data_IF_187652120990
#
_entry.id   IF_187652120990
#
_cell.length_a   1.000
_cell.length_b   1.000
_cell.length_c   1.000
_cell.angle_alpha   90.00
_cell.angle_beta   90.00
_cell.angle_gamma   90.00
#
_symmetry.space_group_name_H-M   'P 1'
#
loop_
_entity.id
_entity.type
_entity.pdbx_description
1 polymer ?
#
# COMPACT_ATOMS: atom_id res chain seq x y z
N UNK A 1 7.98 -15.85 -15.81
CA UNK A 1 6.83 -14.80 -15.29
C UNK A 1 7.75 -14.89 -13.77
N UNK A 2 9.03 -14.66 -13.28
CA UNK A 2 9.24 -14.68 -11.98
C UNK A 2 9.44 -13.82 -11.40
N UNK A 3 9.43 -13.04 -12.46
CA UNK A 3 9.72 -11.27 -11.23
C UNK A 3 8.27 -10.63 -11.49
N UNK A 4 7.17 -10.93 -11.99
CA UNK A 4 6.25 -10.40 -11.90
C UNK A 4 5.13 -10.60 -10.91
N UNK A 5 4.61 -9.88 -10.02
CA UNK A 5 3.56 -10.36 -8.68
C UNK A 5 2.35 -9.71 -9.26
N UNK A 6 0.68 -10.24 -9.23
CA UNK A 6 -0.09 -10.54 -9.25
C UNK A 6 -1.44 -10.59 -8.17
N UNK A 7 -2.10 -9.26 -7.57
CA UNK A 7 -2.61 -9.43 -6.57
C UNK A 7 -3.91 -8.81 -6.84
N UNK A 8 -4.92 -9.57 -6.30
CA UNK A 8 -6.53 -8.79 -6.14
C UNK A 8 -7.04 -9.02 -4.90
N UNK A 9 -7.48 -7.80 -4.41
CA UNK A 9 -8.36 -7.78 -2.92
C UNK A 9 -9.59 -7.73 -3.23
N UNK A 10 -10.92 -8.26 -3.01
CA UNK A 10 -12.12 -7.91 -2.92
C UNK A 10 -12.69 -7.44 -1.42
N UNK A 11 -12.65 -6.01 -1.22
CA UNK A 11 -13.89 -5.70 -0.35
C UNK A 11 -15.22 -5.72 -0.39
N UNK A 12 -15.65 -5.60 0.81
CA UNK A 12 -17.06 -5.60 1.49
C UNK A 12 -18.16 -6.74 0.41
N UNK A 13 -17.64 -7.56 -0.16
CA UNK A 13 -18.23 -8.70 -0.95
C UNK A 13 -19.63 -8.94 -0.50
N UNK A 14 -20.05 -8.98 0.67
CA UNK A 14 -21.31 -9.26 1.21
C UNK A 14 -22.13 -8.09 1.09
N UNK A 15 -21.70 -6.66 1.20
CA UNK A 15 -22.22 -5.32 1.04
C UNK A 15 -22.33 -5.35 2.68
N UNK A 16 -21.67 -3.80 3.11
CA UNK A 16 -22.50 -4.04 4.46
C UNK A 16 -23.62 -2.73 4.62
N UNK A 17 -24.44 -2.94 5.32
CA UNK A 17 -25.27 -2.01 5.61
C UNK A 17 -25.59 -1.30 7.24
N UNK A 18 -25.57 -0.14 7.14
CA UNK A 18 -25.02 0.56 8.80
C UNK A 18 -26.87 1.30 8.82
N UNK A 19 -27.19 1.43 9.71
CA UNK A 19 -28.47 2.02 10.01
C UNK A 19 -28.33 2.90 11.55
N UNK A 20 -28.64 4.13 10.98
CA UNK A 20 -28.71 5.05 12.17
C UNK A 20 -30.09 5.30 12.72
N UNK A 21 -29.88 5.76 14.23
CA UNK A 21 -30.96 6.25 14.86
C UNK A 21 -31.65 6.82 14.48
N UNK A 22 -31.61 8.20 13.39
CA UNK A 22 -32.08 9.40 12.78
C UNK A 22 -32.91 8.54 11.35
N UNK A 23 -32.72 7.45 11.31
CA UNK A 23 -33.66 6.91 10.36
C UNK A 23 -32.89 6.73 8.65
N UNK A 24 -31.80 7.88 8.75
CA UNK A 24 -30.89 7.41 7.51
C UNK A 24 -29.87 6.39 7.05
N UNK A 25 -30.02 5.17 6.40
CA UNK A 25 -29.56 4.05 5.61
C UNK A 25 -28.13 3.99 4.89
N UNK A 26 -27.29 3.58 5.30
CA UNK A 26 -26.22 3.88 4.68
C UNK A 26 -25.74 2.06 3.64
N UNK A 27 -25.56 2.04 2.74
CA UNK A 27 -24.69 0.47 2.49
C UNK A 27 -23.33 0.79 1.93
N UNK A 28 -22.41 -0.15 1.80
CA UNK A 28 -21.34 0.08 1.60
C UNK A 28 -21.27 -1.11 0.54
N UNK A 29 -20.83 -0.63 -0.81
CA UNK A 29 -20.87 -1.85 -1.90
C UNK A 29 -19.68 -2.30 -2.07
N UNK A 30 -19.39 -3.43 -2.43
CA UNK A 30 -18.05 -4.12 -2.64
C UNK A 30 -16.96 -3.25 -3.76
N UNK A 31 -16.09 -3.35 -3.72
CA UNK A 31 -15.27 -2.74 -4.13
C UNK A 31 -13.55 -3.91 -3.99
N UNK A 32 -12.86 -4.01 -5.44
CA UNK A 32 -12.40 -5.08 -6.16
C UNK A 32 -11.06 -3.66 -6.30
N UNK A 33 -10.13 -4.20 -5.53
CA UNK A 33 -8.37 -3.68 -5.89
C UNK A 33 -7.61 -5.00 -6.68
N UNK A 34 -7.15 -3.66 -7.95
CA UNK A 34 -6.20 -5.19 -8.32
C UNK A 34 -4.33 -4.51 -8.19
N UNK A 35 -3.48 -5.61 -7.70
CA UNK A 35 -2.39 -4.51 -8.09
C UNK A 35 -1.46 -5.65 -8.78
N UNK A 36 -0.33 -5.13 -9.35
CA UNK A 36 0.81 -5.92 -9.96
C UNK A 36 2.04 -4.83 -9.50
N UNK A 37 3.29 -5.85 -9.38
CA UNK A 37 4.70 -5.53 -9.59
C UNK A 37 5.65 -6.18 -10.39
N UNK A 38 6.58 -5.48 -10.39
CA UNK A 38 7.61 -5.85 -11.43
C UNK A 38 8.90 -6.07 -10.93
N UNK A 39 9.60 -7.25 -10.46
CA UNK A 39 11.00 -7.05 -9.83
C UNK A 39 11.50 -6.89 -10.87
N UNK A 40 12.79 -5.84 -10.81
CA UNK A 40 13.88 -5.48 -11.73
C UNK A 40 15.47 -5.60 -10.82
N UNK A 41 16.12 -6.74 -10.99
CA UNK A 41 17.58 -7.00 -10.40
C UNK A 41 18.51 -5.86 -11.29
N UNK A 42 18.97 -4.85 -10.61
CA UNK A 42 20.26 -4.58 -12.05
C UNK A 42 21.23 -4.83 -11.49
N UNK A 43 21.98 -5.38 -12.26
CA UNK A 43 23.00 -6.65 -12.70
C UNK A 43 24.42 -5.90 -12.06
N UNK A 44 24.56 -4.50 -12.65
CA UNK A 44 26.10 -3.96 -11.76
C UNK A 44 25.89 -2.78 -10.54
N UNK A 45 24.74 -2.72 -10.18
CA UNK A 45 24.18 -2.39 -8.66
C UNK A 45 23.81 -3.48 -7.93
N UNK A 46 24.57 -3.17 -6.78
CA UNK A 46 23.21 -3.62 -4.91
C UNK A 46 21.78 -3.49 -5.08
N UNK A 47 21.31 -3.30 -6.20
CA UNK A 47 19.99 -2.47 -6.21
C UNK A 47 18.78 -3.24 -7.04
N UNK A 48 17.67 -3.46 -6.50
CA UNK A 48 16.69 -4.17 -6.60
C UNK A 48 15.83 -2.90 -6.88
N UNK A 49 14.95 -2.80 -8.20
CA UNK A 49 13.62 -1.64 -8.28
C UNK A 49 12.68 -2.71 -8.14
N UNK A 50 11.40 -2.42 -7.61
CA UNK A 50 10.14 -2.77 -7.88
C UNK A 50 9.01 -1.63 -7.99
N UNK A 51 8.74 -1.77 -9.36
CA UNK A 51 7.51 -0.51 -9.50
C UNK A 51 6.08 -1.42 -9.53
N UNK A 52 5.66 -0.63 -9.04
CA UNK A 52 3.73 -1.20 -8.73
C UNK A 52 3.33 -0.21 -9.12
N UNK A 53 1.87 -0.76 -9.72
CA UNK A 53 0.68 -0.60 -9.93
C UNK A 53 -0.85 -0.78 -9.62
N UNK A 54 -1.51 -0.64 -8.71
CA UNK A 54 -2.74 -0.64 -8.24
C UNK A 54 -3.82 -0.27 -8.86
N UNK A 55 -5.14 -0.69 -9.46
CA UNK A 55 -6.32 -0.34 -9.32
C UNK A 55 -7.38 -0.75 -8.64
N UNK A 56 -7.77 0.34 -8.07
CA UNK A 56 -9.38 0.19 -7.15
C UNK A 56 -10.31 0.43 -8.49
N UNK A 57 -11.32 -0.67 -7.80
CA UNK A 57 -12.57 -0.48 -8.71
C UNK A 57 -13.92 -0.41 -7.66
N UNK A 58 -14.68 0.83 -7.58
CA UNK A 58 -16.04 0.76 -6.59
C UNK A 58 -16.79 1.06 -7.75
N UNK A 59 -17.62 0.54 -6.95
CA UNK A 59 -19.32 -0.01 -7.67
C UNK A 59 -20.34 1.59 -7.53
N UNK A 60 -19.97 1.90 -6.13
CA UNK A 60 -20.60 3.17 -5.89
C UNK A 60 -19.99 4.73 -6.51
N UNK A 61 -20.51 5.60 -7.55
CA UNK A 61 -20.37 6.89 -8.16
C UNK A 61 -19.94 7.68 -6.50
N UNK A 62 -19.15 7.91 -5.91
CA UNK A 62 -18.31 8.57 -4.96
C UNK A 62 -17.75 9.52 -6.06
N UNK A 63 -18.53 10.53 -6.20
CA UNK A 63 -17.96 11.81 -6.93
C UNK A 63 -16.68 12.76 -6.71
N UNK A 64 -16.18 12.06 -5.91
CA UNK A 64 -15.22 13.26 -5.53
C UNK A 64 -14.08 13.24 -5.67
N UNK A 65 -13.10 12.00 -6.18
CA UNK A 65 -11.87 11.90 -6.80
C UNK A 65 -11.46 10.61 -7.78
N UNK A 66 -12.24 10.19 -8.20
CA UNK A 66 -11.61 9.16 -9.09
C UNK A 66 -11.14 9.22 -10.88
N UNK A 67 -9.64 8.56 -10.86
CA UNK A 67 -9.19 9.60 -12.15
C UNK A 67 -9.65 8.73 -13.37
N UNK A 68 -11.00 8.12 -13.51
CA UNK A 68 -11.76 7.65 -14.25
C UNK A 68 -13.22 7.72 -13.88
N UNK A 69 -13.66 8.22 -14.00
CA UNK A 69 -15.62 8.06 -14.22
C UNK A 69 -16.27 7.41 -15.06
N UNK A 70 -16.39 6.26 -15.38
CA UNK A 70 -17.55 5.55 -15.98
C UNK A 70 -19.03 5.38 -15.81
N UNK A 71 -19.67 6.60 -14.89
CA UNK A 71 -20.98 6.68 -14.66
C UNK A 71 -21.51 6.04 -13.40
N UNK A 72 -21.68 4.71 -12.97
CA UNK A 72 -21.87 4.08 -11.90
C UNK A 72 -20.60 3.21 -11.37
N UNK A 73 -19.52 3.29 -12.26
CA UNK A 73 -17.68 2.81 -12.09
C UNK A 73 -17.04 3.82 -11.64
N UNK A 74 -15.88 3.64 -10.48
CA UNK A 74 -15.53 4.90 -10.37
C UNK A 74 -14.17 4.23 -10.15
N UNK A 75 -12.99 4.45 -10.72
CA UNK A 75 -11.21 3.80 -10.30
C UNK A 75 -10.40 4.68 -10.30
N UNK A 76 -9.86 4.38 -8.97
CA UNK A 76 -8.36 5.01 -8.49
C UNK A 76 -7.29 4.22 -9.11
N UNK A 77 -6.36 5.29 -9.61
CA UNK A 77 -5.16 4.52 -9.95
C UNK A 77 -4.27 4.67 -8.70
N UNK A 78 -3.32 3.92 -8.59
CA UNK A 78 -1.91 4.10 -7.36
C UNK A 78 -0.91 3.58 -8.00
N UNK A 79 0.27 4.45 -7.79
CA UNK A 79 1.44 4.22 -8.69
C UNK A 79 2.24 3.78 -7.60
N UNK A 80 3.80 3.04 -7.43
CA UNK A 80 4.65 2.78 -6.40
C UNK A 80 6.08 2.15 -7.42
N UNK A 81 7.05 3.03 -6.39
CA UNK A 81 8.25 2.41 -7.00
C UNK A 81 8.89 1.82 -5.36
N UNK A 82 9.29 0.87 -5.20
CA UNK A 82 10.46 0.49 -4.02
C UNK A 82 11.74 0.62 -4.77
N UNK A 83 13.18 0.59 -3.77
CA UNK A 83 14.09 0.56 -4.34
C UNK A 83 14.51 -0.17 -3.40
N UNK A 84 15.35 -1.40 -3.25
CA UNK A 84 15.76 -2.15 -1.96
C UNK A 84 17.34 -1.70 -2.78
N UNK A 85 17.91 -1.26 -1.21
CA UNK A 85 19.46 -1.19 -1.47
C UNK A 85 20.17 -2.23 -0.98
N UNK A 86 21.06 -2.92 -1.10
CA UNK A 86 22.37 -4.23 -0.26
C UNK A 86 21.56 -4.69 0.87
N UNK A 87 20.39 -5.65 0.31
CA UNK A 87 19.33 -6.07 1.09
C UNK A 87 18.49 -5.24 2.25
N UNK A 88 18.95 -4.08 2.79
CA UNK A 88 18.95 -3.75 4.25
C UNK A 88 18.44 -2.62 4.04
N UNK A 89 18.37 -1.66 3.22
CA UNK A 89 17.33 -0.58 3.00
C UNK A 89 16.79 -0.54 1.70
N UNK A 90 15.15 -0.08 2.34
CA UNK A 90 14.65 -0.12 1.54
C UNK A 90 13.57 1.34 1.63
N UNK A 91 13.53 1.81 0.16
CA UNK A 91 13.38 3.53 -0.15
C UNK A 91 12.08 3.36 -1.21
N UNK A 92 10.94 4.17 -0.74
CA UNK A 92 9.56 3.69 -1.27
C UNK A 92 9.22 4.95 -1.71
N UNK A 93 8.62 5.08 -3.34
CA UNK A 93 7.84 6.69 -3.33
C UNK A 93 6.31 5.83 -4.13
N UNK A 94 5.60 6.84 -3.64
CA UNK A 94 4.11 6.46 -4.30
C UNK A 94 3.12 7.24 -4.49
N UNK A 95 2.20 7.35 -5.19
CA UNK A 95 0.97 7.86 -5.60
C UNK A 95 -0.09 7.08 -5.00
N UNK A 96 -1.12 7.78 -4.37
CA UNK A 96 -2.66 6.65 -4.02
C UNK A 96 -3.35 7.38 -5.10
N UNK A 97 -4.92 6.97 -4.63
CA UNK A 97 -6.18 7.46 -5.95
C UNK A 97 -6.32 8.65 -5.25
N UNK A 98 -6.08 9.18 -4.11
CA UNK A 98 -6.12 10.02 -3.62
C UNK A 98 -5.46 11.67 -3.98
N UNK A 99 -4.85 11.15 -4.66
CA UNK A 99 -3.52 11.87 -5.17
C UNK A 99 -2.16 12.56 -4.09
N UNK A 100 -2.48 11.73 -2.72
CA UNK A 100 -1.35 11.71 -1.93
C UNK A 100 -0.13 10.94 -2.57
N UNK A 101 1.02 11.95 -2.22
CA UNK A 101 2.24 11.59 -2.25
C UNK A 101 2.92 10.96 -1.38
N UNK A 102 3.36 9.73 -1.57
CA UNK A 102 3.86 9.00 -0.01
C UNK A 102 5.28 8.48 -0.22
N UNK A 103 6.07 8.62 0.89
CA UNK A 103 7.48 8.53 0.81
C UNK A 103 7.69 7.42 2.11
N UNK A 104 8.85 6.65 1.71
CA UNK A 104 8.60 5.27 2.64
C UNK A 104 10.49 5.09 3.21
N UNK A 105 10.55 4.53 3.94
CA UNK A 105 12.25 4.26 4.54
C UNK A 105 11.75 2.64 5.08
N UNK A 106 12.60 2.07 4.76
CA UNK A 106 12.77 0.99 5.91
C UNK A 106 14.16 0.28 5.52
N UNK A 107 14.37 0.03 6.90
CA UNK A 107 15.61 -1.22 7.47
C UNK A 107 15.39 -2.42 7.69
N UNK A 108 15.89 -3.27 6.99
CA UNK A 108 15.71 -4.64 6.94
C UNK A 108 17.46 -5.28 7.69
N UNK A 109 16.94 -6.24 8.13
CA UNK A 109 18.14 -6.88 9.19
C UNK A 109 17.36 -8.83 9.43
N UNK A 110 18.51 -9.67 9.91
CA UNK A 110 17.94 -10.50 9.99
C UNK A 110 17.25 -11.09 11.06
N UNK A 111 17.16 -10.21 12.10
CA UNK A 111 15.79 -9.87 13.14
C UNK A 111 14.84 -9.58 12.41
N UNK A 112 14.38 -8.57 11.78
CA UNK A 112 13.38 -7.62 11.64
C UNK A 112 13.41 -7.01 10.67
N UNK A 113 12.44 -6.06 10.91
CA UNK A 113 12.32 -4.40 9.62
C UNK A 113 11.54 -3.67 10.60
N UNK A 114 11.80 -2.53 10.39
CA UNK A 114 11.51 -1.63 10.85
C UNK A 114 11.40 -0.56 9.37
N UNK A 115 10.01 0.02 9.52
CA UNK A 115 9.65 1.11 8.28
C UNK A 115 9.24 2.14 9.02
N UNK A 116 9.39 3.01 8.38
CA UNK A 116 8.63 4.56 8.50
C UNK A 116 8.11 5.00 7.04
N UNK A 117 6.90 5.71 6.99
CA UNK A 117 5.83 5.99 5.74
C UNK A 117 5.48 7.89 6.33
N UNK A 118 5.62 8.51 5.44
CA UNK A 118 5.14 9.62 5.29
C UNK A 118 4.12 10.20 4.25
N UNK A 119 2.79 10.36 3.78
CA UNK A 119 1.86 10.86 3.05
C UNK A 119 1.62 12.01 3.33
N UNK A 120 2.11 12.88 2.70
CA UNK A 120 1.05 14.32 2.00
C UNK A 120 0.47 15.03 0.80
N UNK A 121 0.23 15.57 0.96
CA UNK A 121 -0.57 16.43 -0.12
C UNK A 121 -1.99 15.88 -0.65
N UNK A 122 -2.30 15.77 -1.54
CA UNK A 122 -4.07 15.12 -2.10
C UNK A 122 -5.03 16.45 -1.95
N UNK A 123 -6.33 15.94 -2.10
CA UNK A 123 -7.48 16.36 -2.15
C UNK A 123 -7.75 16.68 -0.05
N UNK A 124 -7.28 16.03 0.10
CA UNK A 124 -7.30 16.13 2.03
C UNK A 124 -5.95 17.16 2.66
N UNK A 125 -4.76 17.70 1.96
CA UNK A 125 -4.40 18.53 1.97
C UNK A 125 -4.18 19.25 3.42
N UNK A 126 -5.53 19.98 3.75
CA UNK A 126 -5.88 20.49 4.83
C UNK A 126 -5.81 19.72 6.15
N UNK A 127 -5.70 18.43 6.28
CA UNK A 127 -5.35 17.75 7.15
C UNK A 127 -4.19 16.96 7.70
N UNK A 128 -3.49 18.10 6.94
CA UNK A 128 -1.71 18.02 7.43
C UNK A 128 -1.03 16.50 7.10
N UNK A 129 -0.25 16.59 7.32
CA UNK A 129 0.57 15.22 6.80
C UNK A 129 0.71 13.62 7.74
N UNK A 130 0.68 12.58 7.42
CA UNK A 130 0.29 11.44 7.92
C UNK A 130 1.69 10.95 8.15
N UNK A 131 1.86 10.00 9.12
CA UNK A 131 3.15 9.62 9.57
C UNK A 131 2.96 8.25 9.86
N UNK A 132 3.82 7.24 9.81
CA UNK A 132 3.08 6.08 10.13
C UNK A 132 4.85 5.20 10.33
N UNK A 133 4.94 4.33 11.66
CA UNK A 133 5.99 3.72 11.88
C UNK A 133 5.16 2.39 12.11
N UNK A 134 6.43 1.34 11.71
CA UNK A 134 5.96 -0.47 11.28
C UNK A 134 6.93 -0.78 12.02
N UNK A 135 6.86 -2.06 12.54
CA UNK A 135 8.10 -2.84 13.08
C UNK A 135 7.27 -4.21 12.84
N UNK A 136 8.34 -5.20 11.99
CA UNK A 136 8.19 -6.60 11.67
C UNK A 136 9.47 -7.14 12.89
N UNK A 137 9.09 -8.49 13.67
CA UNK A 137 10.17 -8.72 14.22
C UNK A 137 10.03 -10.11 13.72
N UNK A 138 10.95 -11.17 13.27
CA UNK A 138 11.22 -12.67 12.91
C UNK A 138 11.36 -13.05 14.34
N UNK A 139 11.00 -13.86 14.75
CA UNK A 139 10.69 -14.37 16.46
C UNK A 139 11.85 -16.04 16.28
N UNK A 140 11.73 -16.42 15.07
CA UNK A 140 12.48 -17.56 15.05
C UNK A 140 14.16 -16.70 15.37
N UNK A 141 14.10 -15.85 14.34
CA UNK A 141 15.98 -15.45 14.43
C UNK A 141 16.06 -14.56 16.09
N UNK A 142 15.18 -14.59 16.42
CA UNK A 142 15.13 -13.91 17.49
C UNK A 142 15.76 -14.68 18.83
N UNK A 143 14.89 -15.76 19.13
CA UNK A 143 14.83 -17.01 19.70
C UNK A 143 16.35 -17.14 19.88
N UNK A 144 16.93 -17.75 18.44
CA UNK A 144 18.55 -18.00 18.13
C UNK A 144 19.28 -17.22 18.62
N UNK A 145 19.48 -15.51 18.35
CA UNK A 145 20.21 -14.50 18.98
C UNK A 145 20.24 -14.65 20.08
N UNK A 146 19.13 -15.20 21.03
CA UNK A 146 19.46 -14.78 22.66
C UNK A 146 20.10 -16.38 23.24
N UNK A 147 20.09 -17.17 22.21
CA UNK A 147 20.52 -18.57 22.69
C UNK A 147 22.13 -18.60 22.83
N UNK A 148 22.55 -17.67 22.06
CA UNK A 148 24.43 -17.72 21.01
C UNK A 148 24.41 -16.63 21.97
N UNK A 149 23.93 -15.69 22.67
CA UNK A 149 24.39 -14.43 23.23
C UNK A 149 23.81 -14.35 24.89
N UNK A 150 23.22 -15.46 25.32
CA UNK A 150 22.63 -15.57 26.82
C UNK A 150 23.39 -17.09 27.00
#
# INVERSE_FOLDING_TARGET
WENLYLGAILRDATTTFLYYPDGDNEWIAPSLQLGTAYTINVSFLPVILRPSLGLDVETEGKTHQSDLNLGFITSGVRLGLETQVKEHILLRIGRDDLGNTQLGLGLQTSLGRLDYGLAMGGSYAELGQSHRIGLILQLAELGRFMREHL
#
